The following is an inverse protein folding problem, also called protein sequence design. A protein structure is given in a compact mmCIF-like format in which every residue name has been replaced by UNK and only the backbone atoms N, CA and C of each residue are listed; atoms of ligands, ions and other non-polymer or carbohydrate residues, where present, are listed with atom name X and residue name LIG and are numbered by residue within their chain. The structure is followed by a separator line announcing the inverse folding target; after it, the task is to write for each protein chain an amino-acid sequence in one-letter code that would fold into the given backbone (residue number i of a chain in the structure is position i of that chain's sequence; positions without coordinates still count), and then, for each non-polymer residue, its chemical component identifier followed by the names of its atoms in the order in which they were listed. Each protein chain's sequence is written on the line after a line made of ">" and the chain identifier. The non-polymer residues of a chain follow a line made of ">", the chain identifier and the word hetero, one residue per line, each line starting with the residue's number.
data_IF_553445684530
#
_entry.id   IF_553445684530
#
_cell.length_a   1.000
_cell.length_b   1.000
_cell.length_c   1.000
_cell.angle_alpha   90.00
_cell.angle_beta   90.00
_cell.angle_gamma   90.00
#
_symmetry.space_group_name_H-M   'P 1'
#
loop_
_entity.id
_entity.type
_entity.pdbx_description
1 polymer ?
#
# COMPACT_ATOMS: atom_id res chain seq x y z
N UNK A 1 20.81 -23.53 -40.03
CA UNK A 1 20.99 -22.25 -39.90
C UNK A 1 20.73 -22.46 -38.11
N UNK A 2 21.87 -22.41 -37.43
CA UNK A 2 21.37 -22.29 -35.54
C UNK A 2 21.24 -21.13 -35.05
N UNK A 3 19.77 -21.38 -34.69
CA UNK A 3 19.25 -20.01 -34.32
C UNK A 3 19.98 -19.80 -32.79
N UNK A 4 20.86 -19.17 -32.27
CA UNK A 4 21.80 -18.73 -30.91
C UNK A 4 20.75 -18.20 -30.10
N UNK A 5 19.83 -19.35 -28.94
CA UNK A 5 19.46 -18.70 -28.11
C UNK A 5 19.84 -17.62 -27.55
N UNK A 6 19.91 -16.24 -27.19
CA UNK A 6 19.73 -15.41 -26.53
C UNK A 6 18.90 -16.17 -25.41
N UNK A 7 19.85 -16.65 -24.06
CA UNK A 7 19.74 -16.87 -22.79
C UNK A 7 19.79 -15.51 -22.50
N UNK A 8 18.28 -14.86 -22.26
CA UNK A 8 18.44 -13.28 -21.52
C UNK A 8 18.76 -13.75 -20.16
N UNK A 9 19.86 -13.89 -19.98
CA UNK A 9 20.09 -13.98 -18.25
C UNK A 9 19.11 -13.07 -17.15
N UNK A 10 18.55 -13.95 -16.38
CA UNK A 10 18.14 -13.17 -15.07
C UNK A 10 19.25 -12.21 -14.82
N UNK A 11 18.78 -10.78 -15.13
CA UNK A 11 19.54 -9.93 -14.03
C UNK A 11 18.64 -9.37 -12.65
N UNK A 12 19.48 -9.31 -11.69
CA UNK A 12 19.12 -9.84 -10.06
C UNK A 12 19.83 -7.97 -9.61
N UNK A 13 20.44 -7.56 -10.33
CA UNK A 13 20.87 -6.09 -9.84
C UNK A 13 19.95 -4.88 -10.76
N UNK A 14 19.90 -4.02 -9.66
CA UNK A 14 18.92 -2.36 -9.67
C UNK A 14 19.91 -1.65 -11.06
N UNK A 15 19.02 -1.34 -11.74
CA UNK A 15 19.55 -0.26 -12.38
C UNK A 15 19.99 0.77 -11.80
N UNK A 16 21.00 1.80 -12.27
CA UNK A 16 21.62 2.90 -11.53
C UNK A 16 20.49 3.67 -10.92
N UNK A 17 19.75 3.83 -11.93
CA UNK A 17 18.04 4.51 -11.66
C UNK A 17 17.27 3.96 -10.46
N UNK A 18 17.40 2.62 -10.60
CA UNK A 18 16.85 2.24 -9.24
C UNK A 18 17.78 2.15 -7.81
N UNK A 19 18.74 1.82 -8.05
CA UNK A 19 19.60 2.10 -7.11
C UNK A 19 19.79 3.84 -6.58
N UNK A 20 19.41 4.98 -7.34
CA UNK A 20 19.69 6.47 -6.67
C UNK A 20 18.21 6.69 -5.75
N UNK A 21 16.77 6.07 -6.95
CA UNK A 21 15.41 5.91 -5.79
C UNK A 21 15.89 5.38 -4.65
N UNK A 22 16.28 4.19 -4.24
CA UNK A 22 16.72 3.33 -3.04
C UNK A 22 17.20 4.35 -2.31
N UNK A 23 18.13 4.92 -2.28
CA UNK A 23 19.13 5.64 -1.43
C UNK A 23 18.17 7.04 -1.68
N UNK A 24 18.01 8.03 -2.62
CA UNK A 24 17.53 9.12 -2.06
C UNK A 24 15.90 9.09 -1.06
N UNK A 25 15.43 7.89 -1.18
CA UNK A 25 13.88 7.27 -0.51
C UNK A 25 14.86 7.26 1.08
N UNK A 26 15.21 6.09 0.82
CA UNK A 26 16.36 5.88 2.31
C UNK A 26 16.35 7.13 3.15
N UNK A 27 17.46 7.97 2.44
CA UNK A 27 17.99 8.91 2.97
C UNK A 27 16.49 10.19 3.31
N UNK A 28 15.82 10.04 2.80
CA UNK A 28 14.68 10.95 3.35
C UNK A 28 13.96 10.54 3.84
N UNK A 29 13.45 9.07 4.35
CA UNK A 29 13.13 8.64 5.48
C UNK A 29 13.51 8.85 6.44
N UNK A 30 15.09 8.28 6.46
CA UNK A 30 16.25 8.55 7.76
C UNK A 30 15.89 9.61 8.11
N UNK A 31 15.97 10.81 7.46
CA UNK A 31 16.15 12.26 8.23
C UNK A 31 14.88 13.15 8.30
N UNK A 32 13.94 12.42 7.61
CA UNK A 32 12.50 13.18 7.61
C UNK A 32 11.88 12.18 8.58
N UNK A 33 11.30 10.93 8.54
CA UNK A 33 10.35 10.58 9.06
C UNK A 33 11.30 9.88 10.09
N UNK A 34 12.06 9.23 10.26
CA UNK A 34 12.40 9.36 11.33
C UNK A 34 12.55 9.73 12.83
N UNK A 35 13.27 10.94 13.00
CA UNK A 35 13.00 11.94 13.97
C UNK A 35 11.71 11.97 14.67
N UNK A 36 10.37 12.02 13.54
CA UNK A 36 8.94 12.72 14.19
C UNK A 36 8.24 11.01 13.88
N UNK A 37 8.36 9.87 14.06
CA UNK A 37 7.94 8.61 13.85
C UNK A 37 7.02 8.22 14.78
N UNK A 38 8.23 8.08 16.34
CA UNK A 38 7.13 7.95 17.23
C UNK A 38 6.40 8.95 17.82
N UNK A 39 6.72 10.40 17.65
CA UNK A 39 5.37 11.45 18.10
C UNK A 39 3.87 11.18 17.23
N UNK A 40 4.11 11.06 15.93
CA UNK A 40 3.22 10.89 14.65
C UNK A 40 2.34 9.71 15.34
N UNK A 41 2.82 8.17 15.83
CA UNK A 41 2.38 7.31 16.29
C UNK A 41 1.69 7.45 17.53
N UNK A 42 2.09 7.69 19.05
CA UNK A 42 1.75 7.89 19.94
C UNK A 42 0.40 9.31 19.56
N UNK A 43 0.89 10.38 18.78
CA UNK A 43 -0.30 11.23 19.47
C UNK A 43 -1.15 11.10 17.92
N UNK A 44 -1.21 10.06 17.37
CA UNK A 44 -2.31 9.18 15.81
C UNK A 44 -2.05 10.49 14.99
N UNK A 45 -1.43 11.45 14.72
CA UNK A 45 -0.90 12.80 13.96
C UNK A 45 -1.09 12.19 12.58
N UNK A 46 -1.70 12.55 11.84
CA UNK A 46 -1.48 12.44 9.91
C UNK A 46 -0.67 13.53 9.68
N UNK A 47 0.05 13.32 8.99
CA UNK A 47 1.74 13.79 8.84
C UNK A 47 1.50 14.16 7.45
N UNK A 48 0.89 15.67 7.56
CA UNK A 48 0.62 16.71 6.51
C UNK A 48 2.28 16.99 5.59
N UNK A 49 3.01 17.51 6.67
CA UNK A 49 4.19 17.98 6.34
C UNK A 49 5.12 17.23 5.59
N UNK A 50 5.23 15.31 6.03
CA UNK A 50 6.18 14.50 5.26
C UNK A 50 5.17 14.39 4.21
N UNK A 51 4.30 14.46 3.93
CA UNK A 51 2.86 14.07 2.57
C UNK A 51 3.55 15.05 1.61
N UNK A 52 3.79 16.46 2.07
CA UNK A 52 4.41 17.72 1.15
C UNK A 52 4.98 17.32 0.69
N UNK A 53 6.35 17.00 1.07
CA UNK A 53 7.65 16.76 1.19
C UNK A 53 7.73 15.12 -0.04
N UNK A 54 7.02 14.36 0.39
CA UNK A 54 6.95 13.17 -0.76
C UNK A 54 6.66 13.75 -2.22
N UNK A 55 4.92 14.46 -2.10
CA UNK A 55 4.75 15.13 -3.29
C UNK A 55 6.18 16.14 -3.51
N UNK A 56 6.62 16.69 -3.33
CA UNK A 56 7.68 17.79 -3.92
C UNK A 56 9.00 16.90 -4.34
N UNK A 57 8.92 15.82 -3.89
CA UNK A 57 10.10 14.54 -4.45
C UNK A 57 9.38 13.69 -5.78
N UNK A 58 8.19 14.01 -5.82
CA UNK A 58 7.46 12.98 -7.20
C UNK A 58 7.32 11.85 -6.41
N UNK A 59 7.33 11.71 -5.52
CA UNK A 59 6.84 9.89 -4.50
C UNK A 59 5.85 10.06 -4.65
N UNK A 60 4.90 10.83 -4.73
CA UNK A 60 2.97 10.36 -4.86
C UNK A 60 2.28 10.20 -6.23
N UNK A 61 3.51 10.51 -7.02
CA UNK A 61 2.97 10.43 -8.91
C UNK A 61 4.10 9.40 -9.33
N UNK A 62 4.96 8.32 -8.89
CA UNK A 62 6.01 7.87 -9.39
C UNK A 62 5.53 6.90 -10.21
N UNK A 63 4.72 5.68 -10.65
CA UNK A 63 4.17 5.01 -12.00
C UNK A 63 3.61 5.79 -12.72
N UNK A 64 3.47 7.25 -12.82
CA UNK A 64 2.61 7.71 -13.96
C UNK A 64 3.15 8.88 -14.58
N UNK A 65 2.75 8.33 -16.13
CA UNK A 65 3.25 9.83 -16.81
C UNK A 65 3.17 11.10 -16.88
N UNK A 66 4.62 11.18 -17.11
CA UNK A 66 4.58 13.20 -16.66
C UNK A 66 3.77 14.11 -17.26
N UNK A 67 3.11 13.90 -18.84
CA UNK A 67 2.36 14.31 -18.85
C UNK A 67 0.57 14.28 -18.15
N UNK A 68 0.81 13.53 -16.78
CA UNK A 68 -0.01 14.06 -15.85
C UNK A 68 0.62 14.57 -14.37
N UNK A 69 1.68 14.91 -14.59
CA UNK A 69 2.40 15.69 -13.11
C UNK A 69 3.02 14.40 -12.62
N UNK A 70 3.17 12.99 -13.38
CA UNK A 70 4.32 11.63 -12.37
C UNK A 70 5.18 11.65 -12.93
N UNK A 71 6.17 10.79 -12.60
CA UNK A 71 7.73 11.05 -12.36
C UNK A 71 7.78 9.69 -13.62
N UNK A 72 6.89 9.44 -14.25
CA UNK A 72 7.09 8.13 -15.16
C UNK A 72 8.01 6.95 -15.30
N UNK A 73 8.35 6.76 -13.62
CA UNK A 73 9.47 5.48 -13.55
C UNK A 73 8.13 4.30 -13.59
N UNK A 74 9.04 2.73 -13.80
CA UNK A 74 8.39 1.59 -13.30
C UNK A 74 8.01 1.60 -12.07
N UNK A 75 6.87 0.01 -12.03
CA UNK A 75 6.79 -0.59 -11.00
C UNK A 75 7.86 -0.98 -9.93
N UNK A 76 8.89 -1.36 -10.20
CA UNK A 76 9.79 -1.72 -9.20
C UNK A 76 10.08 -0.48 -8.62
N UNK A 77 10.57 0.53 -9.35
CA UNK A 77 10.63 1.96 -8.82
C UNK A 77 9.46 2.37 -7.55
N UNK A 78 8.58 2.42 -7.53
CA UNK A 78 7.42 2.41 -6.97
C UNK A 78 7.77 1.75 -5.73
N UNK A 79 7.90 -0.13 -5.94
CA UNK A 79 8.21 -0.56 -5.27
C UNK A 79 9.40 -0.80 -4.02
N UNK A 80 10.68 -0.47 -4.71
CA UNK A 80 11.61 0.20 -4.31
C UNK A 80 11.74 1.50 -2.96
N UNK A 81 10.60 2.39 -3.90
CA UNK A 81 10.30 3.87 -2.99
C UNK A 81 9.07 3.48 -1.45
N UNK A 82 8.44 2.24 -1.95
CA UNK A 82 7.37 1.86 -0.66
C UNK A 82 8.01 1.26 0.53
N UNK A 83 9.41 0.32 0.02
CA UNK A 83 10.22 -0.57 0.58
C UNK A 83 11.00 0.24 1.76
N UNK A 84 11.60 1.56 1.55
CA UNK A 84 12.35 2.35 1.74
C UNK A 84 12.20 2.82 2.56
N UNK A 85 10.52 3.71 2.11
CA UNK A 85 9.90 4.53 3.21
C UNK A 85 9.27 3.49 4.41
N UNK A 86 8.58 1.92 4.36
CA UNK A 86 8.23 1.43 5.21
C UNK A 86 8.99 0.88 6.14
N UNK A 87 10.21 0.74 5.75
CA UNK A 87 11.61 0.72 6.85
C UNK A 87 11.49 0.97 7.80
N UNK A 88 11.09 2.53 7.83
CA UNK A 88 11.33 3.58 9.16
C UNK A 88 9.93 3.82 9.72
N UNK A 89 8.48 4.17 9.12
CA UNK A 89 7.20 4.06 9.26
C UNK A 89 6.23 3.27 8.00
N UNK A 90 6.02 2.65 8.50
CA UNK A 90 4.69 2.14 7.45
C UNK A 90 3.62 2.74 7.55
N UNK A 91 3.06 3.62 8.49
CA UNK A 91 2.04 4.59 8.44
C UNK A 91 1.97 5.77 7.64
N UNK A 92 3.20 6.51 7.54
CA UNK A 92 3.68 6.85 6.03
C UNK A 92 3.51 6.45 4.82
N UNK A 93 4.18 5.28 5.11
CA UNK A 93 4.32 4.21 3.76
C UNK A 93 2.88 4.06 3.19
N UNK A 94 1.92 3.71 4.00
CA UNK A 94 0.67 3.56 3.26
C UNK A 94 0.24 4.49 3.13
N UNK A 95 0.11 5.61 3.49
CA UNK A 95 -0.30 6.71 2.62
C UNK A 95 -0.31 7.18 1.36
N UNK A 96 0.88 6.76 1.22
CA UNK A 96 1.87 6.82 -0.65
C UNK A 96 1.22 5.52 -1.24
N UNK A 97 1.29 4.62 -0.26
CA UNK A 97 0.91 3.37 -1.36
C UNK A 97 -0.51 3.39 -1.24
N UNK A 98 -1.44 3.42 -0.71
CA UNK A 98 -2.88 3.32 -0.50
C UNK A 98 -3.79 4.63 -1.83
N UNK A 99 -2.84 5.73 -1.67
CA UNK A 99 -3.30 6.89 -2.46
C UNK A 99 -2.52 6.44 -4.20
N UNK A 100 -1.26 6.02 -3.93
CA UNK A 100 -0.65 5.57 -5.74
C UNK A 100 -1.74 4.64 -6.20
N UNK A 101 -1.63 3.42 -5.23
CA UNK A 101 -2.04 2.36 -6.07
C UNK A 101 -3.70 1.61 -5.74
N UNK A 102 -4.21 2.22 -5.47
CA UNK A 102 -5.51 2.06 -4.80
C UNK A 102 -6.82 3.89 -5.13
N UNK A 103 -6.14 4.80 -4.88
CA UNK A 103 -6.95 6.14 -5.57
C UNK A 103 -6.56 6.51 -6.39
N UNK A 104 -5.54 7.04 -7.17
CA UNK A 104 -5.08 7.38 -8.22
C UNK A 104 -5.10 6.57 -9.27
N UNK A 105 -4.78 5.19 -8.82
CA UNK A 105 -5.05 3.79 -10.62
C UNK A 105 -5.96 3.91 -10.97
N UNK A 106 -7.29 3.77 -10.30
CA UNK A 106 -8.70 3.84 -11.12
C UNK A 106 -8.47 4.59 -12.12
N UNK A 107 -8.63 5.78 -11.70
CA UNK A 107 -8.82 7.23 -12.75
C UNK A 107 -7.56 6.83 -13.49
N UNK A 108 -6.14 6.96 -13.07
CA UNK A 108 -5.58 5.97 -14.53
C UNK A 108 -5.43 5.54 -15.27
N UNK A 109 -5.89 4.47 -14.97
CA UNK A 109 -6.52 3.02 -15.81
C UNK A 109 -7.75 2.70 -16.58
N UNK A 110 -8.61 3.59 -16.23
CA UNK A 110 -9.89 3.35 -16.72
C UNK A 110 -10.90 5.12 -16.61
N UNK A 111 -10.64 5.87 -15.97
CA UNK A 111 -11.01 7.24 -16.44
C UNK A 111 -11.28 7.40 -17.31
N UNK A 112 -12.23 8.74 -18.12
CA UNK A 112 -11.82 9.36 -19.41
C UNK A 112 -10.57 10.66 -19.52
N UNK A 113 -10.23 10.63 -20.45
CA UNK A 113 -9.30 11.63 -20.59
C UNK A 113 -9.85 13.14 -19.59
N UNK A 114 -10.81 13.39 -19.74
CA UNK A 114 -11.34 14.55 -18.83
C UNK A 114 -10.68 14.65 -17.69
N UNK A 115 -11.56 13.38 -16.94
CA UNK A 115 -11.23 12.45 -15.65
C UNK A 115 -9.93 12.78 -15.36
N UNK A 116 -8.78 12.33 -16.03
CA UNK A 116 -7.28 12.30 -16.21
C UNK A 116 -6.65 13.80 -15.70
N UNK A 117 -7.23 14.63 -16.99
CA UNK A 117 -6.46 16.19 -16.96
C UNK A 117 -6.66 17.05 -15.29
N UNK A 118 -7.84 16.36 -14.93
CA UNK A 118 -8.94 16.57 -13.65
C UNK A 118 -8.19 16.58 -12.44
N UNK A 119 -8.17 15.14 -12.41
CA UNK A 119 -7.63 14.43 -11.37
C UNK A 119 -5.94 14.06 -11.05
N UNK A 120 -5.35 13.85 -12.31
CA UNK A 120 -3.92 12.98 -12.03
C UNK A 120 -3.07 13.87 -11.68
N UNK A 121 -2.86 15.42 -11.95
CA UNK A 121 -1.86 16.58 -11.64
C UNK A 121 -2.41 16.61 -10.52
N UNK A 122 -3.26 16.94 -9.58
CA UNK A 122 -3.22 17.12 -8.19
C UNK A 122 -3.52 15.86 -7.32
N UNK A 123 -3.36 14.81 -7.68
CA UNK A 123 -3.38 13.85 -6.92
C UNK A 123 -1.55 13.54 -7.36
N UNK A 124 -0.92 13.17 -8.37
CA UNK A 124 0.57 13.28 -8.44
C UNK A 124 1.17 13.70 -7.89
N UNK A 125 1.12 15.04 -7.60
CA UNK A 125 2.13 16.28 -6.78
C UNK A 125 1.66 16.03 -5.15
N UNK A 126 0.53 15.07 -4.81
CA UNK A 126 0.36 14.91 -3.48
C UNK A 126 -0.23 16.35 -2.92
N UNK A 127 -1.16 17.25 -3.59
CA UNK A 127 -1.42 18.06 -3.26
C UNK A 127 -3.42 18.05 -2.93
N UNK A 128 -3.43 16.53 -3.48
CA UNK A 128 -4.49 16.34 -2.99
C UNK A 128 -4.42 14.88 -3.14
N UNK A 129 -5.11 14.08 -1.86
CA UNK A 129 -5.20 12.30 -1.60
C UNK A 129 -6.30 11.72 -2.36
N UNK A 130 -5.95 10.45 -3.41
CA UNK A 130 -7.24 9.82 -4.16
C UNK A 130 -7.60 8.50 -2.54
N UNK A 131 -8.68 8.07 -2.85
CA UNK A 131 -8.97 7.34 -2.00
C UNK A 131 -9.81 6.12 -2.76
N UNK A 132 -10.04 4.80 -1.97
CA UNK A 132 -11.00 3.92 -2.61
C UNK A 132 -11.51 2.94 -1.95
N UNK A 133 -12.81 3.49 -2.25
CA UNK A 133 -14.60 2.81 -1.13
C UNK A 133 -14.57 1.20 -2.16
N UNK A 134 -13.92 0.28 -1.50
CA UNK A 134 -14.22 -1.17 -1.95
C UNK A 134 -15.38 -1.72 -0.71
N UNK A 135 -14.45 -1.95 0.02
CA UNK A 135 -15.23 -2.29 1.81
C UNK A 135 -16.19 -1.85 2.12
N UNK A 136 -17.33 -2.86 2.54
CA UNK A 136 -18.25 -2.52 3.29
C UNK A 136 -18.57 -3.20 4.71
N UNK A 137 -19.69 -2.63 5.02
CA UNK A 137 -19.93 -3.25 6.68
C UNK A 137 -19.63 -4.96 6.54
N UNK A 138 -20.61 -5.01 5.45
CA UNK A 138 -21.25 -6.68 5.50
C UNK A 138 -20.20 -7.44 3.93
N UNK A 139 -19.31 -6.53 2.95
CA UNK A 139 -18.51 -7.19 2.55
C UNK A 139 -17.22 -6.37 2.34
N UNK A 140 -16.12 -7.66 2.98
CA UNK A 140 -15.06 -7.71 3.06
C UNK A 140 -14.13 -8.71 1.57
N UNK A 141 -13.96 -9.45 2.33
CA UNK A 141 -13.46 -11.06 1.37
C UNK A 141 -14.23 -11.59 0.57
N UNK A 142 -15.84 -10.87 0.79
CA UNK A 142 -16.80 -11.36 -0.41
C UNK A 142 -16.38 -10.27 -1.37
N UNK A 143 -15.78 -9.28 -1.47
CA UNK A 143 -15.77 -8.20 -2.00
C UNK A 143 -16.88 -7.97 -3.28
N UNK A 144 -17.37 -8.72 -4.11
CA UNK A 144 -18.16 -8.98 -5.02
C UNK A 144 -19.38 -8.86 -4.65
N UNK A 145 -19.96 -9.08 -3.29
CA UNK A 145 -21.49 -8.46 -2.40
C UNK A 145 -21.01 -7.31 -2.19
N UNK A 146 -21.38 -6.91 -2.96
CA UNK A 146 -21.41 -4.82 -3.04
C UNK A 146 -23.03 -4.87 -2.69
N UNK A 147 -23.38 -3.70 -1.48
CA UNK A 147 -24.84 -3.24 -0.80
C UNK A 147 -24.97 -1.58 -1.12
N UNK A 148 -23.60 -0.34 -1.35
CA UNK A 148 -23.88 0.45 -2.32
C UNK A 148 -24.20 0.95 -2.96
N UNK A 149 -25.09 1.39 -3.47
CA UNK A 149 -26.51 1.94 -4.71
C UNK A 149 -26.09 2.70 -5.33
N UNK A 150 -26.11 2.23 -6.44
CA UNK A 150 -26.57 4.28 -7.67
C UNK A 150 -26.95 4.16 -8.00
N UNK A 151 -27.93 5.19 -8.12
CA UNK A 151 -29.39 5.07 -9.47
C UNK A 151 -28.80 6.54 -10.40
N UNK A 152 -28.85 5.71 -11.69
CA UNK A 152 -28.75 7.52 -12.31
C UNK A 152 -30.51 8.21 -12.80
N UNK A 153 -30.36 9.30 -12.17
CA UNK A 153 -31.93 9.97 -12.38
C UNK A 153 -31.34 11.40 -12.51
N UNK A 154 -31.96 11.69 -14.17
CA UNK A 154 -31.70 13.39 -14.11
C UNK A 154 -30.53 13.61 -14.43
N UNK A 155 -29.12 12.60 -15.41
CA UNK A 155 -27.89 13.02 -15.24
C UNK A 155 -27.00 12.86 -14.26
N UNK A 156 -27.91 12.50 -13.53
CA UNK A 156 -26.49 12.41 -11.98
C UNK A 156 -26.95 10.60 -11.41
N UNK A 157 -25.98 10.46 -11.24
CA UNK A 157 -25.79 9.40 -10.12
C UNK A 157 -26.54 9.53 -8.50
N UNK A 158 -27.25 8.86 -8.12
CA UNK A 158 -28.02 9.31 -6.72
C UNK A 158 -27.19 7.95 -5.85
N UNK A 159 -26.30 8.26 -4.81
CA UNK A 159 -25.22 7.01 -4.13
C UNK A 159 -25.90 6.68 -2.51
N UNK A 160 -26.27 5.71 -2.67
CA UNK A 160 -26.79 5.30 -0.95
C UNK A 160 -26.06 4.15 -0.48
N UNK A 161 -25.46 4.39 0.79
CA UNK A 161 -24.17 3.13 1.23
C UNK A 161 -23.45 3.35 1.79
N UNK A 162 -22.69 2.63 2.54
CA UNK A 162 -21.71 2.54 3.35
C UNK A 162 -20.17 2.19 2.89
N UNK A 163 -19.21 2.80 2.92
CA UNK A 163 -17.64 2.23 3.19
C UNK A 163 -16.88 1.96 4.37
N UNK A 164 -16.11 0.90 4.61
CA UNK A 164 -15.30 0.92 5.96
C UNK A 164 -14.10 0.62 5.72
N UNK A 165 -13.18 1.32 6.41
CA UNK A 165 -11.94 0.96 6.47
C UNK A 165 -10.96 1.50 5.90
N UNK A 166 -11.37 2.96 4.98
CA UNK A 166 -10.99 3.87 3.48
C UNK A 166 -10.16 4.90 4.36
N UNK A 167 -8.74 4.58 3.90
CA UNK A 167 -7.55 5.36 3.77
C UNK A 167 -7.44 6.45 3.22
N UNK A 168 -7.01 7.49 3.86
CA UNK A 168 -6.68 9.10 2.88
C UNK A 168 -8.42 9.66 2.36
N UNK A 169 -9.00 9.17 3.28
CA UNK A 169 -10.61 9.84 2.97
C UNK A 169 -10.98 10.99 3.54
N UNK A 170 -10.43 11.08 5.25
CA UNK A 170 -10.75 12.05 6.05
C UNK A 170 -10.34 13.47 6.53
N UNK A 171 -9.08 13.17 5.55
CA UNK A 171 -7.90 14.74 5.68
C UNK A 171 -7.96 15.44 5.52
N UNK A 172 -7.46 16.94 5.51
CA UNK A 172 -7.80 18.24 5.17
C UNK A 172 -7.41 18.26 3.27
N UNK A 173 -6.83 17.00 3.09
CA UNK A 173 -5.90 17.29 1.62
C UNK A 173 -6.78 16.00 1.23
N UNK A 174 -8.02 15.41 1.31
CA UNK A 174 -8.18 14.08 0.67
C UNK A 174 -9.18 14.98 -0.34
N UNK A 175 -9.16 14.63 -1.65
CA UNK A 175 -9.41 14.84 -2.67
C UNK A 175 -11.28 14.23 -3.50
N UNK A 176 -10.48 13.33 -3.62
CA UNK A 176 -11.56 12.15 -4.46
C UNK A 176 -11.45 11.11 -3.54
N UNK A 177 -12.79 9.97 -3.63
CA UNK A 177 -13.12 8.60 -3.36
C UNK A 177 -13.36 8.13 -4.63
N UNK A 178 -12.59 6.91 -5.58
CA UNK A 178 -13.47 5.68 -6.28
C UNK A 178 -14.34 4.93 -5.37
N UNK A 179 -15.13 4.86 -5.52
CA UNK A 179 -16.06 4.07 -5.03
C UNK A 179 -16.54 2.87 -5.99
N UNK A 180 -17.08 1.42 -5.26
CA UNK A 180 -17.68 0.55 -6.21
C UNK A 180 -19.11 0.61 -5.57
N UNK A 181 -20.13 0.78 -6.61
CA UNK A 181 -21.46 0.79 -6.72
C UNK A 181 -22.39 -0.14 -7.36
N UNK A 182 -23.22 -0.64 -6.80
CA UNK A 182 -24.34 -1.67 -7.27
C UNK A 182 -25.12 -0.62 -8.63
N UNK A 183 -25.10 -0.76 -9.85
CA UNK A 183 -25.69 0.45 -10.41
C UNK A 183 -26.96 -0.57 -11.44
N UNK A 184 -26.87 -1.57 -11.47
CA UNK A 184 -27.69 -2.80 -11.88
C UNK A 184 -28.29 -3.94 -10.92
N UNK A 185 -28.90 -4.95 -11.66
CA UNK A 185 -29.16 -6.14 -10.50
C UNK A 185 -27.91 -7.00 -10.21
N UNK A 186 -27.64 -7.09 -11.47
CA UNK A 186 -25.84 -7.32 -11.64
C UNK A 186 -24.98 -6.78 -11.95
N UNK A 187 -24.93 -5.57 -11.38
CA UNK A 187 -23.94 -4.64 -12.24
C UNK A 187 -23.36 -3.77 -11.09
N UNK A 188 -22.52 -4.04 -11.28
CA UNK A 188 -21.07 -3.18 -10.11
C UNK A 188 -20.64 -2.25 -11.17
N UNK A 189 -20.72 -1.07 -10.96
CA UNK A 189 -20.10 0.21 -11.42
C UNK A 189 -18.85 0.96 -10.92
N UNK A 190 -17.86 1.98 -10.69
CA UNK A 190 -16.66 1.93 -9.98
C UNK A 190 -17.40 4.13 -10.38
N UNK A 191 -17.39 4.75 -9.35
CA UNK A 191 -17.96 6.09 -9.37
C UNK A 191 -16.93 6.84 -8.61
N UNK A 192 -16.42 8.13 -9.06
CA UNK A 192 -15.85 9.56 -8.83
C UNK A 192 -16.70 10.10 -7.74
N UNK A 193 -16.34 10.27 -6.82
CA UNK A 193 -17.12 11.06 -5.72
C UNK A 193 -15.80 12.23 -4.97
N UNK A 194 -16.01 13.83 -5.16
CA UNK A 194 -15.19 14.36 -4.58
C UNK A 194 -15.74 14.55 -3.40
N UNK A 195 -14.38 15.00 -2.83
CA UNK A 195 -14.52 15.43 -1.24
C UNK A 195 -15.40 16.88 -1.08
N UNK A 196 -16.15 16.54 -0.19
CA UNK A 196 -17.35 17.67 0.26
C UNK A 196 -18.83 17.64 -1.04
N UNK A 197 -18.95 16.19 -1.78
CA UNK A 197 -20.18 16.46 -2.11
C UNK A 197 -21.02 16.13 -1.17
N UNK A 198 -22.41 16.87 -1.33
CA UNK A 198 -23.30 17.15 -0.19
C UNK A 198 -24.22 15.92 -0.30
N UNK A 199 -24.34 14.72 0.68
CA UNK A 199 -24.62 13.28 1.16
C UNK A 199 -23.57 12.40 1.60
N UNK A 200 -22.30 13.14 1.41
CA UNK A 200 -21.18 12.26 1.24
C UNK A 200 -20.38 13.00 2.52
N UNK A 201 -20.12 11.76 3.58
CA UNK A 201 -19.40 11.78 5.52
C UNK A 201 -18.90 10.98 5.50
N UNK A 202 -17.29 11.48 6.09
CA UNK A 202 -16.53 10.67 6.37
C UNK A 202 -16.88 10.75 7.87
N UNK A 203 -16.71 8.98 8.53
CA UNK A 203 -16.94 9.56 9.67
C UNK A 203 -15.62 9.39 11.09
N UNK A 204 -15.47 9.73 11.94
CA UNK A 204 -14.67 9.70 12.80
C UNK A 204 -13.65 8.56 12.65
N UNK A 205 -12.05 8.87 12.61
CA UNK A 205 -11.08 7.95 12.49
C UNK A 205 -11.33 6.70 13.56
N UNK A 206 -10.58 5.86 12.97
CA UNK A 206 -10.51 4.17 14.19
C UNK A 206 -9.52 4.54 14.59
N UNK A 207 -9.65 4.02 15.83
CA UNK A 207 -8.86 3.65 16.69
C UNK A 207 -8.08 2.32 16.38
N UNK A 208 -7.00 2.19 15.63
CA UNK A 208 -6.52 0.63 15.09
C UNK A 208 -4.96 0.65 16.33
N UNK A 209 -4.88 -0.37 16.05
CA UNK A 209 -3.87 -1.18 16.85
C UNK A 209 -2.51 -0.47 16.34
N UNK A 210 -2.01 -0.61 15.05
CA UNK A 210 -1.39 0.15 14.24
C UNK A 210 -1.58 1.26 13.34
N UNK A 211 -0.45 1.49 12.64
CA UNK A 211 -0.65 2.46 11.09
C UNK A 211 -1.53 3.80 12.00
N UNK A 212 -1.48 4.07 13.00
CA UNK A 212 -1.45 5.04 13.86
C UNK A 212 -1.64 6.94 13.43
N UNK A 213 -0.58 6.73 12.48
CA UNK A 213 -0.14 8.10 11.74
C UNK A 213 -0.96 8.46 10.67
N UNK A 214 -1.57 6.94 9.67
CA UNK A 214 -2.28 7.37 8.62
C UNK A 214 -3.95 7.03 9.10
N UNK A 215 -4.78 8.12 8.14
CA UNK A 215 -6.14 8.12 8.25
C UNK A 215 -6.65 6.84 7.85
N UNK A 216 -7.71 6.56 8.44
CA UNK A 216 -8.58 5.24 8.41
C UNK A 216 -10.00 5.45 9.11
N UNK A 217 -10.98 5.41 7.71
CA UNK A 217 -12.25 6.05 8.26
C UNK A 217 -13.51 5.06 7.63
N UNK A 218 -14.72 4.97 8.54
CA UNK A 218 -16.09 4.87 7.52
C UNK A 218 -16.50 5.64 6.58
N UNK A 219 -17.19 5.81 5.51
CA UNK A 219 -17.87 6.80 4.97
C UNK A 219 -19.44 5.94 4.63
N UNK A 220 -20.04 7.28 4.80
CA UNK A 220 -21.33 7.11 4.05
C UNK A 220 -22.02 8.04 3.36
N UNK A 221 -22.94 7.29 2.57
CA UNK A 221 -23.84 8.08 1.34
C UNK A 221 -25.40 8.21 1.38
N UNK A 222 -25.61 8.92 1.48
CA UNK A 222 -26.88 9.63 1.77
C UNK A 222 -27.65 10.41 0.91
N UNK A 223 -28.04 9.52 -0.33
CA UNK A 223 -28.52 10.65 -1.47
C UNK A 223 -27.77 11.59 -2.03
N UNK A 224 -26.06 10.89 -1.99
CA UNK A 224 -24.83 11.74 -2.58
C UNK A 224 -24.80 11.58 -3.56
N UNK A 225 -24.92 12.89 -4.83
CA UNK A 225 -25.44 13.41 -6.30
C UNK A 225 -24.09 13.66 -6.93
N UNK A 226 -23.51 12.88 -7.72
CA UNK A 226 -22.26 13.21 -8.56
C UNK A 226 -22.86 13.22 -10.19
N UNK A 227 -22.48 14.29 -11.11
CA UNK A 227 -22.44 13.96 -12.22
C UNK A 227 -22.62 12.60 -13.09
N UNK A 228 -23.29 12.08 -14.50
CA UNK A 228 -23.27 11.01 -14.92
C UNK A 228 -21.53 10.51 -14.86
N UNK A 229 -20.91 11.63 -15.48
CA UNK A 229 -19.79 11.60 -15.77
C UNK A 229 -18.55 11.41 -15.15
N UNK A 230 -19.10 11.39 -13.72
CA UNK A 230 -18.65 10.66 -12.79
C UNK A 230 -18.17 9.25 -12.80
N UNK A 231 -18.66 8.51 -13.50
CA UNK A 231 -18.28 7.36 -14.11
C UNK A 231 -17.47 6.68 -14.43
N UNK A 232 -16.60 5.92 -13.57
CA UNK A 232 -14.79 5.34 -13.60
C UNK A 232 -15.17 4.13 -14.71
N UNK A 233 -14.89 4.78 -16.46
CA UNK A 233 -14.95 3.72 -17.76
C UNK A 233 -16.27 2.94 -17.54
N UNK A 234 -16.60 2.18 -18.32
CA UNK A 234 -17.60 1.60 -18.90
C UNK A 234 -18.87 1.04 -17.63
N UNK A 235 -19.60 1.30 -17.51
CA UNK A 235 -21.28 0.70 -16.42
C UNK A 235 -20.80 -0.48 -16.75
N UNK A 236 -21.14 -0.86 -15.54
CA UNK A 236 -20.82 -2.91 -15.24
C UNK A 236 -19.36 -3.34 -15.41
N UNK A 237 -18.50 -2.34 -15.58
CA UNK A 237 -17.21 -2.68 -15.57
C UNK A 237 -16.24 -2.67 -13.99
N UNK A 238 -17.13 -2.30 -13.47
CA UNK A 238 -16.31 -1.89 -12.11
C UNK A 238 -15.82 -3.41 -11.26
N UNK A 239 -16.52 -4.41 -11.08
CA UNK A 239 -15.99 -5.86 -10.63
C UNK A 239 -14.44 -6.01 -11.09
N UNK A 240 -14.62 -6.19 -12.67
CA UNK A 240 -13.22 -6.32 -13.40
C UNK A 240 -12.34 -5.33 -13.26
N UNK A 241 -12.53 -3.97 -12.81
CA UNK A 241 -11.45 -2.46 -12.42
C UNK A 241 -11.22 -2.85 -11.60
N UNK A 242 -11.95 -3.25 -10.59
CA UNK A 242 -11.50 -3.12 -8.87
C UNK A 242 -10.18 -4.79 -8.72
N UNK A 243 -10.61 -5.94 -9.54
CA UNK A 243 -9.79 -6.72 -9.26
C UNK A 243 -8.35 -6.36 -10.18
N UNK A 244 -8.72 -5.65 -10.68
CA UNK A 244 -6.66 -5.53 -11.42
C UNK A 244 -6.44 -4.05 -10.68
N UNK A 245 -6.94 -3.06 -9.92
CA UNK A 245 -6.48 -2.50 -9.51
C UNK A 245 -6.23 -3.29 -7.85
N UNK A 246 -6.43 -4.32 -7.49
CA UNK A 246 -6.36 -4.99 -6.25
C UNK A 246 -4.85 -5.77 -6.78
N UNK A 247 -4.68 -6.31 -7.86
CA UNK A 247 -3.87 -6.75 -8.24
C UNK A 247 -1.94 -6.03 -8.22
N UNK A 248 -2.65 -4.76 -8.39
CA UNK A 248 -1.28 -4.00 -8.45
C UNK A 248 -1.14 -3.29 -7.27
N UNK A 249 -1.89 -3.06 -6.33
CA UNK A 249 -2.28 -2.63 -5.26
C UNK A 249 -1.01 -3.42 -3.77
N UNK A 250 -1.78 -5.00 -4.56
CA UNK A 250 -0.56 -6.56 -3.89
C UNK A 250 1.11 -5.81 -4.09
N UNK A 251 1.12 -5.75 -4.83
CA UNK A 251 2.68 -5.07 -5.67
C UNK A 251 3.48 -3.83 -3.94
N UNK A 252 2.87 -3.15 -4.20
CA UNK A 252 2.53 -2.43 -3.00
C UNK A 252 2.78 -2.75 -1.44
N UNK A 253 1.91 -3.38 -1.29
CA UNK A 253 1.41 -4.13 0.42
C UNK A 253 2.64 -4.64 0.18
N UNK A 254 3.01 -5.93 -0.58
CA UNK A 254 3.73 -6.30 -0.11
C UNK A 254 5.58 -5.86 0.08
N UNK A 255 5.67 -4.82 -1.21
CA UNK A 255 6.78 -3.87 -0.93
C UNK A 255 6.93 -3.52 0.45
N UNK A 256 6.11 -3.04 1.32
CA UNK A 256 5.66 -3.13 2.70
C UNK A 256 5.96 -3.98 3.37
N UNK A 257 6.01 -5.25 3.39
CA UNK A 257 6.17 -6.63 4.40
C UNK A 257 7.47 -6.54 3.99
N UNK A 258 8.17 -6.27 2.91
CA UNK A 258 9.96 -6.35 3.01
C UNK A 258 10.44 -5.40 3.98
N UNK A 259 10.07 -4.10 3.45
CA UNK A 259 10.44 -2.97 3.88
C UNK A 259 10.17 -3.63 5.89
N UNK A 260 9.00 -3.15 6.47
CA UNK A 260 8.53 -3.62 7.80
C UNK A 260 9.63 -4.83 8.49
N UNK A 261 9.77 -5.78 7.61
CA UNK A 261 10.88 -6.77 7.85
C UNK A 261 12.00 -6.23 7.88
N UNK A 262 12.65 -5.74 6.88
CA UNK A 262 14.04 -5.08 6.85
C UNK A 262 14.07 -3.75 8.28
N UNK A 263 13.28 -2.96 8.28
CA UNK A 263 13.43 -2.31 9.84
C UNK A 263 13.45 -2.88 10.84
N UNK A 264 12.64 -4.00 11.16
CA UNK A 264 12.40 -4.47 12.31
C UNK A 264 13.97 -5.32 12.43
N UNK A 265 14.72 -6.11 11.26
CA UNK A 265 15.90 -6.69 11.38
C UNK A 265 17.00 -5.56 11.50
N UNK A 266 16.98 -4.68 11.02
CA UNK A 266 18.40 -3.03 11.24
C UNK A 266 17.95 -2.83 12.95
N UNK A 267 17.33 -2.25 13.59
CA UNK A 267 16.89 -2.25 14.61
C UNK A 267 17.43 -3.32 15.36
N UNK A 268 16.81 -4.68 15.49
CA UNK A 268 17.62 -6.20 16.01
C UNK A 268 19.09 -6.12 16.32
N UNK A 269 19.39 -5.74 14.93
CA UNK A 269 20.70 -5.75 14.51
C UNK A 269 21.86 -4.72 15.39
N UNK A 270 21.57 -4.15 14.99
CA UNK A 270 21.97 -2.42 16.17
C UNK A 270 21.74 -2.89 17.52
N UNK A 271 20.52 -3.37 18.55
CA UNK A 271 20.65 -3.35 19.41
C UNK A 271 21.62 -4.47 20.00
N UNK A 272 21.16 -5.57 18.87
CA UNK A 272 22.26 -6.87 19.72
C UNK A 272 23.16 -6.45 19.53
N UNK A 273 24.05 -5.64 18.46
CA UNK A 273 25.44 -5.55 18.93
C UNK A 273 25.99 -4.48 19.97
N UNK A 274 24.70 -3.37 20.49
CA UNK A 274 25.76 -2.79 21.47
C UNK A 274 25.07 -3.33 22.70
N UNK A 275 23.70 -4.06 23.15
CA UNK A 275 23.49 -4.82 23.93
C UNK A 275 24.52 -5.79 24.98
N UNK A 276 25.08 -5.67 25.90
CA UNK A 276 25.48 -7.13 26.70
C UNK A 276 24.81 -7.90 27.74
N UNK A 277 24.84 -8.93 27.62
CA UNK A 277 25.05 -9.81 28.52
C UNK A 277 25.82 -10.67 28.80
N UNK A 278 25.99 -11.53 30.20
CA UNK A 278 26.72 -12.68 30.64
C UNK A 278 28.39 -11.82 29.74
N UNK A 279 28.63 -10.04 29.83
CA UNK A 279 29.98 -9.58 29.96
C UNK A 279 30.14 -9.66 28.00
N UNK A 280 29.14 -9.87 27.32
CA UNK A 280 29.87 -9.90 25.95
C UNK A 280 28.39 -9.23 24.89
N UNK A 281 28.50 -8.45 23.86
CA UNK A 281 26.91 -8.09 23.26
C UNK A 281 26.74 -9.54 23.20
N UNK A 282 24.85 -9.37 22.65
CA UNK A 282 24.12 -10.41 22.48
C UNK A 282 24.20 -11.25 21.32
N UNK A 283 24.40 -10.18 20.15
CA UNK A 283 24.77 -11.06 18.72
C UNK A 283 25.99 -11.74 18.87
N UNK A 284 26.81 -11.98 19.93
CA UNK A 284 27.72 -13.04 20.08
C UNK A 284 26.95 -14.33 20.54
N UNK A 285 26.21 -14.58 20.88
CA UNK A 285 25.27 -15.64 21.05
C UNK A 285 24.67 -16.41 19.73
N UNK A 286 24.87 -17.72 20.21
CA UNK A 286 24.30 -18.58 18.67
C UNK A 286 22.64 -18.05 18.50
N UNK A 287 22.10 -18.28 19.23
CA UNK A 287 20.66 -17.91 19.33
C UNK A 287 20.18 -16.67 18.44
N UNK A 288 20.68 -15.32 18.71
CA UNK A 288 20.49 -14.36 18.33
C UNK A 288 20.97 -14.30 17.03
N UNK A 289 22.05 -14.94 16.28
CA UNK A 289 22.93 -14.82 15.13
C UNK A 289 22.01 -15.89 14.70
N UNK A 290 21.29 -17.28 14.88
CA UNK A 290 20.32 -17.58 13.88
C UNK A 290 19.07 -17.24 13.79
N UNK A 291 18.48 -16.35 14.44
CA UNK A 291 17.60 -15.29 14.46
C UNK A 291 17.19 -14.65 13.09
N UNK A 292 19.08 -13.88 13.59
CA UNK A 292 19.28 -12.76 12.33
C UNK A 292 19.72 -13.14 11.23
N UNK A 293 20.22 -13.97 10.97
CA UNK A 293 20.24 -15.11 9.70
C UNK A 293 19.18 -15.25 9.07
N UNK A 294 18.31 -16.36 9.92
CA UNK A 294 16.95 -16.38 9.40
C UNK A 294 15.95 -15.18 9.01
N UNK A 295 15.67 -14.30 9.44
CA UNK A 295 15.38 -12.81 8.79
C UNK A 295 15.79 -12.23 7.46
N UNK A 296 17.67 -11.93 8.31
CA UNK A 296 17.81 -11.69 6.78
C UNK A 296 17.97 -12.35 5.37
N UNK A 297 17.92 -13.81 5.46
CA UNK A 297 17.55 -14.99 4.64
C UNK A 297 16.00 -15.06 3.91
N UNK A 298 15.42 -14.70 4.78
CA UNK A 298 13.69 -15.20 4.52
C UNK A 298 13.43 -13.70 3.45
N UNK A 299 13.80 -11.78 3.90
CA UNK A 299 13.66 -10.68 3.84
C UNK A 299 14.28 -10.99 2.02
N UNK A 300 15.40 -11.23 1.96
CA UNK A 300 15.97 -11.67 0.78
C UNK A 300 15.18 -12.39 -0.21
N UNK A 301 14.84 -13.38 0.13
CA UNK A 301 14.11 -14.32 -0.74
C UNK A 301 12.34 -13.47 -0.95
N UNK A 302 11.86 -12.88 -0.10
CA UNK A 302 10.75 -12.26 -0.17
C UNK A 302 10.78 -10.97 -1.10
N UNK A 303 12.10 -10.50 -1.28
CA UNK A 303 12.29 -9.14 -1.98
C UNK A 303 12.32 -9.59 -2.97
N UNK A 304 12.75 -10.96 -3.96
CA UNK A 304 12.80 -10.67 -5.15
C UNK A 304 11.81 -11.35 -5.83
N UNK A 305 10.87 -12.04 -4.61
CA UNK A 305 9.03 -12.21 -5.54
C UNK A 305 8.31 -11.24 -5.35
N UNK A 306 8.78 -9.64 -5.02
CA UNK A 306 8.16 -8.67 -4.83
C UNK A 306 8.48 -8.05 -6.45
N UNK A 307 9.72 -8.17 -6.75
CA UNK A 307 10.49 -7.43 -7.92
C UNK A 307 10.31 -8.00 -8.94
N UNK A 308 10.40 -9.36 -8.59
CA UNK A 308 9.87 -10.23 -9.86
C UNK A 308 8.10 -9.83 -10.06
N UNK A 309 7.47 -9.64 -9.37
CA UNK A 309 5.98 -9.01 -10.07
C UNK A 309 5.98 -8.32 -10.67
N UNK A 310 6.90 -6.80 -9.45
CA UNK A 310 6.63 -5.52 -10.63
C UNK A 310 7.21 -5.70 -11.90
N UNK A 311 8.37 -6.53 -12.28
CA UNK A 311 9.24 -6.28 -13.29
C UNK A 311 8.04 -7.44 -14.34
N UNK A 312 7.27 -8.25 -13.72
CA UNK A 312 6.06 -8.93 -14.79
C UNK A 312 5.23 -7.88 -15.13
N UNK A 313 4.88 -7.09 -14.55
CA UNK A 313 3.85 -6.15 -14.48
C UNK A 313 4.41 -5.30 -15.77
N UNK A 314 5.38 -4.26 -15.62
CA UNK A 314 6.38 -3.60 -16.81
C UNK A 314 6.67 -4.25 -18.11
N UNK A 315 6.89 -5.53 -17.77
CA UNK A 315 6.66 -6.55 -19.37
C UNK A 315 5.16 -5.96 -19.55
N UNK A 316 4.11 -5.87 -18.79
CA UNK A 316 3.06 -5.93 -19.48
C UNK A 316 2.33 -8.02 -20.08
N UNK A 317 3.19 -8.59 -18.80
CA UNK A 317 2.64 -9.86 -18.35
C UNK A 317 2.11 -10.27 -17.20
N UNK A 318 1.39 -11.52 -17.43
CA UNK A 318 0.44 -11.85 -16.58
C UNK A 318 1.39 -11.84 -14.84
N UNK A 319 0.88 -11.24 -13.76
CA UNK A 319 1.71 -11.00 -12.54
C UNK A 319 0.79 -11.01 -11.13
N UNK A 320 -1.10 -11.48 -11.78
CA UNK A 320 -1.30 -11.71 -10.30
C UNK A 320 -1.52 -12.78 -9.31
N UNK A 321 -0.45 -13.77 -10.17
CA UNK A 321 -0.34 -15.04 -9.24
C UNK A 321 1.02 -15.14 -8.67
N UNK A 322 1.88 -13.81 -9.21
CA UNK A 322 3.47 -13.98 -8.47
C UNK A 322 3.27 -13.01 -7.35
N UNK A 323 2.35 -11.58 -7.49
CA UNK A 323 1.85 -10.24 -6.87
C UNK A 323 0.76 -11.09 -5.18
N UNK A 324 -0.12 -12.14 -5.40
CA UNK A 324 -0.58 -12.92 -4.21
C UNK A 324 0.68 -14.00 -3.89
N UNK A 325 1.49 -14.27 -4.47
CA UNK A 325 2.55 -15.10 -3.53
C UNK A 325 3.24 -13.94 -2.76
N UNK A 326 3.48 -13.20 -3.14
CA UNK A 326 4.83 -11.90 -2.85
C UNK A 326 3.70 -11.40 -1.68
N UNK A 327 2.52 -11.01 -2.07
CA UNK A 327 1.66 -10.34 -0.41
C UNK A 327 1.41 -11.27 0.62
N UNK A 328 1.11 -12.38 0.17
CA UNK A 328 0.92 -13.77 1.24
C UNK A 328 2.42 -14.09 1.98
N UNK A 329 3.25 -13.99 1.44
CA UNK A 329 4.98 -14.29 1.92
C UNK A 329 5.34 -13.71 2.73
N UNK A 330 5.52 -11.94 1.99
CA UNK A 330 5.85 -10.89 2.94
C UNK A 330 5.21 -10.62 4.05
N UNK A 331 3.62 -10.29 4.12
CA UNK A 331 2.55 -10.29 5.11
C UNK A 331 2.93 -10.94 6.29
N UNK A 332 3.10 -11.79 6.13
CA UNK A 332 3.58 -13.05 7.23
C UNK A 332 5.26 -12.89 7.95
N UNK A 333 5.86 -12.97 6.64
CA UNK A 333 6.90 -12.43 7.20
C UNK A 333 7.55 -11.33 8.13
N UNK A 334 6.24 -10.62 7.78
CA UNK A 334 6.43 -8.48 8.22
C UNK A 334 6.23 -9.11 9.76
N UNK A 335 5.19 -9.83 10.23
CA UNK A 335 4.59 -10.59 11.75
C UNK A 335 6.00 -11.24 12.45
N UNK A 336 6.41 -12.39 11.83
CA UNK A 336 7.64 -12.66 11.84
C UNK A 336 8.77 -11.90 12.51
N UNK A 337 9.45 -11.24 11.59
CA UNK A 337 10.36 -10.27 11.65
C UNK A 337 9.88 -9.22 13.01
N UNK A 338 8.69 -8.73 13.06
CA UNK A 338 8.69 -7.72 13.90
C UNK A 338 9.08 -8.26 15.25
N UNK A 339 8.00 -9.69 15.30
CA UNK A 339 7.97 -10.23 16.61
C UNK A 339 9.34 -10.71 17.37
N UNK A 340 10.24 -11.40 16.01
CA UNK A 340 11.76 -11.72 16.75
C UNK A 340 12.39 -10.22 16.67
N UNK A 341 11.91 -9.45 16.26
CA UNK A 341 12.77 -7.91 16.76
C UNK A 341 12.49 -7.50 18.47
N UNK A 342 11.04 -7.74 18.89
CA UNK A 342 10.63 -7.66 20.18
C UNK A 342 11.37 -8.33 21.01
N UNK A 343 11.09 -9.92 20.45
CA UNK A 343 12.09 -10.35 21.35
C UNK A 343 13.81 -10.89 21.56
N UNK A 344 14.30 -10.15 20.42
CA UNK A 344 15.97 -9.46 20.72
C UNK A 344 15.66 -8.47 21.58
N UNK A 345 14.96 -7.33 21.48
CA UNK A 345 14.83 -6.50 22.44
C UNK A 345 14.96 -6.93 24.14
N UNK A 346 13.98 -8.01 24.24
CA UNK A 346 13.91 -8.55 25.29
C UNK A 346 12.55 -7.27 26.20
N UNK A 347 13.11 -6.90 27.59
CA UNK A 347 11.73 -6.04 28.01
C UNK A 347 11.68 -4.32 27.28
N UNK A 348 12.98 -4.05 26.80
CA UNK A 348 13.07 -2.68 26.01
C UNK A 348 12.01 -2.83 24.47
N UNK A 349 11.78 -3.92 23.96
CA UNK A 349 11.21 -4.52 22.48
C UNK A 349 9.66 -4.08 23.26
N UNK A 350 9.52 -4.19 24.19
CA UNK A 350 7.64 -4.47 24.56
C UNK A 350 7.24 -3.04 25.05
N UNK A 351 8.22 -1.33 25.12
CA UNK A 351 7.79 -0.31 25.30
C UNK A 351 8.08 0.83 24.46
N UNK A 352 7.12 1.94 24.37
CA UNK A 352 7.20 2.20 23.14
C UNK A 352 7.95 3.02 22.34
N UNK A 353 8.79 3.61 23.20
CA UNK A 353 9.99 4.20 22.50
C UNK A 353 11.09 3.57 21.93
N UNK A 354 11.22 2.28 21.75
CA UNK A 354 11.86 1.22 20.96
C UNK A 354 10.51 1.02 19.59
N UNK A 355 11.24 1.67 18.12
CA UNK A 355 10.50 1.34 17.06
C UNK A 355 10.01 -0.30 16.93
N UNK A 356 10.32 -0.97 17.60
CA UNK A 356 10.09 -2.43 17.23
C UNK A 356 8.77 -2.85 17.96
N UNK A 357 8.13 -2.11 19.35
CA UNK A 357 7.19 -2.08 19.16
C UNK A 357 6.13 -1.36 18.17
N UNK A 358 6.12 -0.58 17.39
CA UNK A 358 5.30 0.08 16.76
C UNK A 358 5.70 -0.91 15.59
N UNK A 359 6.55 -1.56 14.85
CA UNK A 359 6.92 -2.23 14.21
C UNK A 359 6.34 -3.25 13.83
N UNK A 360 5.80 -4.31 15.34
CA UNK A 360 5.38 -5.70 15.67
C UNK A 360 3.86 -5.05 15.63
N UNK A 361 3.31 -3.74 15.97
CA UNK A 361 2.02 -3.41 15.78
C UNK A 361 1.28 -3.43 14.43
N UNK A 362 2.25 -2.44 13.63
CA UNK A 362 1.55 -2.13 12.03
C UNK A 362 1.97 -3.64 11.46
N UNK A 363 2.47 -4.42 11.50
CA UNK A 363 2.80 -5.59 10.63
C UNK A 363 1.55 -6.40 10.88
N UNK A 364 0.91 -6.25 11.59
CA UNK A 364 -0.76 -7.37 11.71
C UNK A 364 -1.47 -7.08 10.53
N UNK A 365 -1.74 -5.70 10.27
CA UNK A 365 -2.88 -5.13 9.21
C UNK A 365 -2.07 -5.93 7.49
N UNK A 366 -0.91 -6.33 7.79
CA UNK A 366 -0.37 -6.53 6.22
C UNK A 366 -0.66 -7.84 6.15
N UNK A 367 -1.46 -8.81 6.58
CA UNK A 367 -2.00 -10.37 7.04
C UNK A 367 -3.58 -10.18 6.38
N UNK A 368 -4.18 -8.97 6.59
CA UNK A 368 -5.54 -8.32 6.56
C UNK A 368 -5.54 -7.50 5.37
N UNK A 369 -5.05 -6.86 5.33
CA UNK A 369 -5.57 -5.57 4.26
C UNK A 369 -5.25 -5.88 2.99
N UNK A 370 -5.94 -5.58 1.91
CA UNK A 370 -5.54 -5.49 0.40
C UNK A 370 -5.77 -7.43 0.05
N UNK A 371 -6.39 -7.65 0.74
CA UNK A 371 -7.49 -9.15 0.84
C UNK A 371 -6.71 -9.97 1.96
N UNK A 372 -7.01 -10.82 2.69
CA UNK A 372 -6.40 -11.85 4.05
C UNK A 372 -5.53 -12.49 3.05
N UNK A 373 -4.99 -13.02 4.32
CA UNK A 373 -4.30 -14.42 3.52
C UNK A 373 -4.68 -15.64 2.95
N UNK A 374 -5.98 -15.43 3.18
CA UNK A 374 -6.68 -16.80 2.52
C UNK A 374 -7.12 -16.39 1.91
N UNK A 375 -7.73 -15.21 1.23
CA UNK A 375 -8.00 -14.52 -0.01
C UNK A 375 -6.46 -14.54 -0.82
N UNK A 376 -5.63 -14.39 -0.42
CA UNK A 376 -3.75 -14.82 -1.65
C UNK A 376 -3.94 -16.09 -1.76
N UNK A 377 -4.25 -17.39 -0.59
CA UNK A 377 -4.21 -18.48 -1.02
C UNK A 377 -4.99 -18.91 -1.81
N UNK A 378 -6.73 -18.35 -1.71
CA UNK A 378 -7.57 -18.92 -2.86
C UNK A 378 -7.26 -17.99 -4.61
N UNK A 379 -6.50 -17.11 -4.13
CA UNK A 379 -6.06 -16.80 -5.63
C UNK A 379 -4.92 -17.64 -6.61
N UNK A 380 -4.22 -17.83 -5.27
CA UNK A 380 -2.80 -19.08 -5.92
C UNK A 380 -3.43 -19.85 -6.27
N UNK A 381 -4.34 -20.79 -5.62
CA UNK A 381 -4.90 -21.93 -5.64
C UNK A 381 -5.57 -22.11 -6.86
N UNK A 382 -6.70 -21.34 -7.30
CA UNK A 382 -6.96 -20.89 -8.53
C UNK A 382 -6.19 -20.85 -9.91
N UNK A 383 -5.16 -20.13 -9.45
CA UNK A 383 -4.11 -19.84 -10.34
C UNK A 383 -3.62 -20.97 -10.72
N UNK A 384 -3.17 -22.23 -10.33
CA UNK A 384 -2.83 -23.51 -10.13
C UNK A 384 -3.60 -24.31 -10.88
N UNK A 385 -5.18 -24.14 -10.65
CA UNK A 385 -6.27 -24.73 -11.07
C UNK A 385 -6.33 -25.53 -10.28
N UNK A 386 -6.94 -25.45 -8.39
CA UNK A 386 -6.83 -26.15 -7.38
C UNK A 386 -8.59 -25.49 -6.80
#
# INVERSE_FOLDING_TARGET
>A
MGGCLIIVGMDFDLSPDHDLIRRTVRDFAEQEIAPVAEELDREKRFPYEIVAKLGALGLMGIPFPEEYGGAGADSLAYAIAVEELTRVDSSVAITMCAHTSLGTQPIYLFGSEEQKRDWLPVLTSGEKLGAFGLTEPEAGSDAGNVRTRARLEGGEWVIDGAKQFITNAGTDISGVVVITARTGEDEVSNLLVPNGTPGYEQGEPYRKMGWNASDTRPLTFDGCRVPEENLVGPRGAGFKQFLRVLDIGRIGVAAMGVGLAQGALDQALAYAKERKAFGRPISKFQAIQAKLADMATEIEAARLLVYKAARLKDAGRNFTLTAAQAKLKTGRLAVRCSEEAVQIHGGYGYIEEYPVCRFYRDAKILTIGEGTDEVQQMVIARAMGA
#
